data_IF_492891853552
#
_entry.id   IF_492891853552
#
_cell.length_a   1.000
_cell.length_b   1.000
_cell.length_c   1.000
_cell.angle_alpha   90.00
_cell.angle_beta   90.00
_cell.angle_gamma   90.00
#
_symmetry.space_group_name_H-M   'P 1'
#
loop_
_entity.id
_entity.type
_entity.pdbx_description
1 polymer ?
#
# COMPACT_ATOMS: atom_id res chain seq x y z
N UNK A 1 -6.29 -10.12 12.83
CA UNK A 1 -6.57 -9.92 11.50
C UNK A 1 -5.13 -8.98 10.90
N UNK A 2 -3.87 -9.27 11.29
CA UNK A 2 -2.78 -8.56 11.24
C UNK A 2 -2.12 -10.14 10.46
N UNK A 3 -1.37 -9.87 10.00
CA UNK A 3 0.33 -10.15 9.64
C UNK A 3 0.87 -9.65 8.82
N UNK A 4 0.28 -8.89 7.76
CA UNK A 4 1.51 -8.74 6.16
C UNK A 4 2.01 -7.50 5.79
N UNK A 5 1.09 -6.31 6.77
CA UNK A 5 1.45 -4.96 6.50
C UNK A 5 2.92 -4.77 7.21
N UNK A 6 3.22 -5.50 8.63
CA UNK A 6 4.69 -6.17 9.45
C UNK A 6 5.70 -6.44 8.58
N UNK A 7 5.63 -7.14 7.33
CA UNK A 7 6.43 -8.02 7.13
C UNK A 7 6.99 -6.89 5.74
N UNK A 8 6.17 -5.52 5.30
CA UNK A 8 7.08 -5.08 4.17
C UNK A 8 7.68 -3.93 5.40
N UNK A 9 7.58 -3.50 6.70
CA UNK A 9 7.90 -2.42 7.40
C UNK A 9 9.57 -3.15 7.86
N UNK A 10 9.92 -4.32 7.57
CA UNK A 10 10.93 -4.95 8.59
C UNK A 10 11.39 -5.33 7.11
N UNK A 11 11.87 -5.91 6.41
CA UNK A 11 12.75 -6.34 5.29
C UNK A 11 13.03 -5.53 4.40
N UNK A 12 11.97 -4.22 4.28
CA UNK A 12 12.33 -2.95 3.09
C UNK A 12 12.45 -1.83 3.43
N UNK A 13 12.03 -1.21 4.86
CA UNK A 13 12.34 -0.14 4.87
C UNK A 13 13.49 -0.46 6.30
N UNK A 14 14.39 0.28 5.38
CA UNK A 14 15.73 0.29 6.11
C UNK A 14 15.43 0.29 7.60
N UNK A 15 16.79 -0.41 8.12
CA UNK A 15 17.10 -0.66 10.01
C UNK A 15 17.39 0.00 10.64
N UNK A 16 17.37 0.14 12.03
CA UNK A 16 16.94 0.78 13.37
C UNK A 16 17.28 2.55 13.19
N UNK A 17 18.20 3.12 11.94
CA UNK A 17 19.57 4.08 12.15
C UNK A 17 19.02 5.06 11.18
N UNK A 18 18.25 4.76 10.53
CA UNK A 18 17.69 5.65 9.27
C UNK A 18 15.45 6.07 9.40
N UNK A 19 16.26 7.73 9.74
CA UNK A 19 15.10 8.21 9.47
C UNK A 19 13.67 8.84 8.63
N UNK A 20 14.40 7.72 6.99
CA UNK A 20 13.98 7.82 6.23
C UNK A 20 13.46 6.54 5.58
N UNK A 21 11.65 7.23 5.52
CA UNK A 21 11.43 5.86 4.30
C UNK A 21 11.47 5.55 3.04
N UNK A 22 12.65 5.08 2.60
CA UNK A 22 12.90 5.27 1.36
C UNK A 22 12.24 3.95 0.55
N UNK A 23 12.60 4.05 -0.48
CA UNK A 23 12.40 2.54 -1.71
C UNK A 23 13.80 2.02 -1.81
N UNK A 24 13.85 0.80 -1.93
CA UNK A 24 15.43 0.28 -2.53
C UNK A 24 14.74 -0.46 -3.21
N UNK A 25 13.78 -0.63 -4.46
CA UNK A 25 13.96 -1.66 -5.39
C UNK A 25 14.46 -0.66 -6.45
N UNK A 26 15.89 -2.15 -6.78
CA UNK A 26 16.95 -1.57 -8.25
C UNK A 26 15.97 -0.88 -9.33
N UNK A 27 14.99 -1.66 -9.79
CA UNK A 27 14.35 -0.88 -10.82
C UNK A 27 13.09 0.11 -10.63
N UNK A 28 13.14 0.95 -9.57
CA UNK A 28 12.64 1.63 -8.74
C UNK A 28 12.89 3.32 -9.44
N UNK A 29 12.03 4.02 -10.13
CA UNK A 29 12.17 5.29 -10.95
C UNK A 29 12.45 6.55 -9.35
N UNK A 30 12.15 5.56 -8.16
CA UNK A 30 12.44 6.70 -6.27
C UNK A 30 12.91 5.75 -5.82
N UNK A 31 13.99 5.05 -6.54
CA UNK A 31 15.28 4.22 -5.63
C UNK A 31 16.04 5.18 -4.73
N UNK A 32 15.81 4.88 -3.48
CA UNK A 32 16.82 5.95 -2.63
C UNK A 32 16.19 7.10 -2.16
N UNK A 33 15.10 7.32 -2.81
CA UNK A 33 14.38 8.27 -2.59
C UNK A 33 13.66 8.60 -1.07
N UNK A 34 13.38 9.48 -0.45
CA UNK A 34 12.91 9.49 0.90
C UNK A 34 11.18 10.33 0.80
N UNK A 35 10.54 9.35 1.29
CA UNK A 35 9.17 9.61 1.49
C UNK A 35 9.01 10.10 2.46
N UNK A 36 7.96 11.70 2.18
CA UNK A 36 7.36 12.16 4.11
C UNK A 36 7.14 11.90 4.61
N UNK A 37 6.77 9.98 4.61
CA UNK A 37 5.75 10.03 5.50
C UNK A 37 5.58 7.99 5.15
N UNK A 38 5.77 7.41 6.31
CA UNK A 38 5.86 6.14 6.33
C UNK A 38 4.43 5.52 5.40
N UNK A 39 3.16 5.89 5.39
CA UNK A 39 1.82 5.40 4.49
C UNK A 39 2.51 5.39 3.09
N UNK A 40 2.94 6.60 2.88
CA UNK A 40 3.38 7.22 1.57
C UNK A 40 4.51 6.19 0.87
N UNK A 41 5.48 5.78 1.69
CA UNK A 41 6.52 4.35 1.16
C UNK A 41 5.55 3.45 1.12
N UNK A 42 4.80 2.62 2.38
CA UNK A 42 4.12 1.55 2.08
C UNK A 42 3.15 1.55 1.25
N UNK A 43 2.41 2.54 0.75
CA UNK A 43 1.28 2.90 -0.55
C UNK A 43 1.97 2.31 -1.76
N UNK A 44 3.35 2.97 -1.76
CA UNK A 44 4.28 3.02 -2.97
C UNK A 44 4.62 1.33 -3.12
N UNK A 45 5.17 0.72 -1.91
CA UNK A 45 5.52 -1.02 -1.96
C UNK A 45 4.51 -1.52 -2.85
N UNK A 46 3.44 -1.47 -2.98
CA UNK A 46 2.50 -2.06 -3.42
C UNK A 46 1.93 -2.01 -4.88
N UNK A 47 3.13 -1.22 -5.83
CA UNK A 47 3.77 -0.97 -7.19
C UNK A 47 4.46 -1.97 -7.67
N UNK A 48 5.29 -2.66 -6.86
CA UNK A 48 6.34 -3.82 -6.71
C UNK A 48 6.00 -5.23 -5.84
N UNK A 49 4.78 -4.89 -5.38
CA UNK A 49 4.01 -6.36 -5.06
C UNK A 49 2.88 -6.73 -5.49
N UNK A 50 1.93 -5.94 -6.38
CA UNK A 50 0.91 -5.96 -6.34
C UNK A 50 -0.41 -6.31 -5.78
N UNK A 51 -0.06 -5.92 -4.09
CA UNK A 51 -0.82 -6.21 -2.77
C UNK A 51 -2.24 -5.60 -3.06
N UNK A 52 -3.44 -5.75 -2.87
CA UNK A 52 -4.61 -5.42 -2.90
C UNK A 52 -5.32 -5.74 -1.66
N UNK A 53 -4.90 -4.90 -0.58
CA UNK A 53 -5.46 -5.51 0.97
C UNK A 53 -6.97 -5.10 1.09
N UNK A 54 -7.37 -3.97 -0.07
CA UNK A 54 -8.72 -3.38 0.20
C UNK A 54 -10.24 -4.41 -0.71
N UNK A 55 -10.15 -5.30 -0.05
CA UNK A 55 -11.36 -5.87 -1.34
C UNK A 55 -13.00 -5.10 -0.28
N UNK A 56 -13.76 -5.42 -1.64
CA UNK A 56 -15.09 -4.65 -1.60
C UNK A 56 -15.66 -5.03 -0.90
N UNK A 57 -16.19 -5.34 0.22
CA UNK A 57 -17.12 -5.81 1.28
C UNK A 57 -18.66 -5.78 0.55
N UNK A 58 -18.89 -5.93 -0.80
CA UNK A 58 -20.52 -6.20 -1.33
C UNK A 58 -20.34 -7.03 -1.69
N UNK A 59 -21.81 -7.79 -1.11
CA UNK A 59 -21.43 -9.17 -1.67
C UNK A 59 -21.87 -9.38 -3.17
N UNK A 60 -21.17 -10.85 -3.87
CA UNK A 60 -20.76 -10.54 -5.59
C UNK A 60 -20.15 -9.63 -6.17
N UNK A 61 -19.40 -8.78 -5.43
CA UNK A 61 -18.53 -7.53 -6.45
C UNK A 61 -17.01 -8.08 -6.43
N UNK A 62 -16.54 -8.77 -5.82
CA UNK A 62 -15.24 -9.51 -5.96
C UNK A 62 -14.02 -8.63 -6.00
N UNK A 63 -14.74 -6.73 -6.31
CA UNK A 63 -12.88 -5.91 -6.52
C UNK A 63 -12.51 -6.18 -5.29
N UNK A 64 -10.99 -6.03 -5.84
CA UNK A 64 -9.92 -5.47 -4.46
C UNK A 64 -9.17 -4.53 -5.39
N UNK A 65 -8.95 -3.62 -4.55
CA UNK A 65 -8.11 -2.08 -4.28
C UNK A 65 -7.03 -2.11 -3.59
N UNK A 66 -6.20 -1.28 -4.56
CA UNK A 66 -4.37 -1.52 -3.50
C UNK A 66 -4.72 0.05 -2.49
N UNK A 67 -5.81 0.88 -2.86
CA UNK A 67 -5.69 2.38 -2.02
C UNK A 67 -7.40 2.04 -0.85
N UNK A 68 -7.21 2.50 0.08
CA UNK A 68 -8.91 2.94 0.65
C UNK A 68 -9.18 3.75 0.39
N UNK A 69 -8.55 4.93 -0.55
CA UNK A 69 -9.77 5.47 -1.09
C UNK A 69 -10.08 5.91 -2.52
N UNK A 70 -9.51 4.80 -3.15
CA UNK A 70 -10.05 3.80 -4.57
C UNK A 70 -11.61 2.92 -3.90
N UNK A 71 -11.01 2.29 -2.79
CA UNK A 71 -12.11 1.18 -2.25
C UNK A 71 -13.36 2.07 -1.91
N UNK A 72 -13.01 3.18 -1.26
CA UNK A 72 -14.29 4.34 -0.85
C UNK A 72 -14.85 5.08 -1.59
N UNK A 73 -13.91 5.67 -2.70
CA UNK A 73 -15.06 5.71 -4.73
C UNK A 73 -15.24 4.86 -4.52
N UNK A 74 -15.27 3.52 -4.93
CA UNK A 74 -16.71 2.81 -5.52
C UNK A 74 -17.29 2.03 -4.52
N UNK A 75 -16.90 2.02 -3.00
CA UNK A 75 -18.92 2.11 -1.99
C UNK A 75 -19.86 2.45 -3.09
N UNK A 76 -19.52 4.09 -3.51
CA UNK A 76 -20.20 4.83 -3.81
C UNK A 76 -21.13 4.04 -4.97
N UNK A 77 -20.02 3.53 -6.07
CA UNK A 77 -21.05 2.69 -6.95
C UNK A 77 -21.93 1.37 -6.54
N UNK A 78 -22.07 1.47 -5.56
CA UNK A 78 -23.41 0.67 -5.28
C UNK A 78 -24.19 0.90 -4.21
N UNK A 79 -24.11 1.95 -3.25
CA UNK A 79 -25.04 2.73 -3.00
C UNK A 79 -25.91 3.77 -3.74
N UNK A 80 -25.49 3.72 -4.80
CA UNK A 80 -26.05 4.67 -6.06
C UNK A 80 -26.24 6.29 -5.52
N UNK A 81 -25.18 6.22 -4.52
CA UNK A 81 -24.92 7.93 -4.26
C UNK A 81 -23.82 8.64 -4.95
#
# INVERSE_FOLDING_TARGET
MHEIVSHITVEHVGGPECTNHACFWEDCPRNSRPFKAKYKLVNHIRVHTGEKPFPCPFPGCGKVFARSENLKIHKRTHTGM
#
